data_IF_412087954482
#
_entry.id   IF_412087954482
#
_cell.length_a   1.000
_cell.length_b   1.000
_cell.length_c   1.000
_cell.angle_alpha   90.00
_cell.angle_beta   90.00
_cell.angle_gamma   90.00
#
_symmetry.space_group_name_H-M   'P 1'
#
loop_
_entity.id
_entity.type
_entity.pdbx_description
1 polymer ?
#
# COMPACT_ATOMS: atom_id res chain seq x y z
N UNK A 1 8.80 18.58 26.44
CA UNK A 1 8.32 16.92 25.84
C UNK A 1 6.76 17.03 25.05
N UNK A 2 5.95 17.66 25.92
CA UNK A 2 4.34 17.76 25.54
C UNK A 2 4.08 18.22 24.23
N UNK A 3 4.94 19.22 24.09
CA UNK A 3 4.46 19.99 22.55
C UNK A 3 5.07 19.40 21.55
N UNK A 4 6.47 18.76 21.64
CA UNK A 4 6.92 17.54 20.50
C UNK A 4 6.01 16.73 20.44
N UNK A 5 5.34 16.10 21.50
CA UNK A 5 4.58 14.60 21.00
C UNK A 5 2.69 15.19 20.22
N UNK A 6 2.73 16.11 20.87
CA UNK A 6 1.55 16.67 20.20
C UNK A 6 1.63 17.13 18.47
N UNK A 7 3.03 17.76 18.42
CA UNK A 7 3.26 18.09 17.08
C UNK A 7 3.63 16.83 16.02
N UNK A 8 4.13 15.55 16.42
CA UNK A 8 4.16 14.62 15.85
C UNK A 8 3.02 13.62 15.77
N UNK A 9 1.56 14.11 16.92
CA UNK A 9 1.12 13.22 17.00
C UNK A 9 -0.36 14.00 15.93
N UNK A 10 -0.03 15.30 15.30
CA UNK A 10 -1.29 16.00 14.43
C UNK A 10 -0.54 15.27 13.31
N UNK A 11 -2.02 15.14 12.18
CA UNK A 11 -1.43 15.52 10.67
C UNK A 11 -1.18 16.79 10.29
N UNK A 12 -0.16 16.93 9.32
CA UNK A 12 0.07 18.09 8.91
C UNK A 12 -1.50 18.81 8.22
N UNK A 13 -1.58 19.97 8.75
CA UNK A 13 -2.85 21.01 8.14
C UNK A 13 -2.53 20.96 6.17
N UNK A 14 -3.34 20.77 5.67
CA UNK A 14 -3.59 21.20 4.17
C UNK A 14 -4.98 21.58 3.56
N UNK A 15 -4.75 23.14 3.18
CA UNK A 15 -6.14 24.18 2.78
C UNK A 15 -6.77 23.18 1.50
N UNK A 16 -6.37 22.42 1.02
CA UNK A 16 -7.44 21.13 -0.31
C UNK A 16 -7.75 19.88 1.05
N UNK A 17 -9.26 20.45 1.06
CA UNK A 17 -10.06 19.09 1.89
C UNK A 17 -9.27 17.75 1.19
N UNK A 18 -9.82 17.85 -0.48
CA UNK A 18 -9.37 16.24 -1.07
C UNK A 18 -8.11 15.68 -0.56
N UNK A 19 -7.03 16.44 -0.75
CA UNK A 19 -5.28 16.33 -0.37
C UNK A 19 -5.52 16.04 0.85
N UNK A 20 -5.86 16.74 2.26
CA UNK A 20 -6.28 16.54 3.54
C UNK A 20 -6.80 14.83 3.92
N UNK A 21 -7.65 14.39 3.25
CA UNK A 21 -8.07 13.03 3.38
C UNK A 21 -6.71 12.13 2.82
N UNK A 22 -6.17 12.19 1.95
CA UNK A 22 -4.83 10.89 1.47
C UNK A 22 -3.88 11.25 2.59
N UNK A 23 -4.05 12.32 2.79
CA UNK A 23 -2.59 12.89 4.02
C UNK A 23 -2.69 12.31 5.15
N UNK A 24 -4.13 12.17 5.82
CA UNK A 24 -4.38 11.56 7.18
C UNK A 24 -4.18 10.30 7.06
N UNK A 25 -4.70 9.50 5.63
CA UNK A 25 -4.67 7.69 5.81
C UNK A 25 -3.50 7.80 5.51
N UNK A 26 -2.34 8.60 5.19
CA UNK A 26 -0.52 8.21 4.76
C UNK A 26 -0.29 8.24 5.91
N UNK A 27 -0.26 9.44 6.81
CA UNK A 27 -0.47 9.24 7.94
C UNK A 27 -0.76 8.49 9.48
N UNK A 28 -2.16 7.87 9.30
CA UNK A 28 -2.12 6.77 10.26
C UNK A 28 -1.10 5.77 9.38
N UNK A 29 -1.50 5.34 8.48
CA UNK A 29 -0.36 4.10 7.68
C UNK A 29 1.13 4.07 8.22
N UNK A 30 1.55 5.30 7.91
CA UNK A 30 2.96 5.32 8.81
C UNK A 30 2.76 5.58 10.09
N UNK A 31 2.21 5.63 10.63
CA UNK A 31 1.97 5.62 12.64
C UNK A 31 1.82 4.33 13.20
N UNK A 32 1.10 3.78 12.38
CA UNK A 32 0.75 2.22 12.45
C UNK A 32 1.83 1.35 11.84
N UNK A 33 2.37 1.82 10.79
CA UNK A 33 3.56 0.68 9.98
C UNK A 33 4.65 0.58 10.58
N UNK A 34 5.12 2.06 11.53
CA UNK A 34 6.54 2.02 11.94
C UNK A 34 6.70 1.05 13.25
N UNK A 35 5.28 0.86 13.93
CA UNK A 35 5.81 0.25 15.40
C UNK A 35 5.86 -1.21 15.00
N UNK A 36 4.75 -1.70 13.61
CA UNK A 36 4.54 -2.56 13.52
C UNK A 36 5.86 -3.34 12.63
N UNK A 37 7.04 -2.67 12.15
CA UNK A 37 7.94 -3.16 11.46
C UNK A 37 9.13 -3.37 12.00
N UNK A 38 9.03 -2.17 13.43
CA UNK A 38 9.93 -2.39 14.62
C UNK A 38 9.48 -3.63 15.59
N UNK A 39 8.17 -3.96 15.95
CA UNK A 39 8.08 -5.29 16.47
C UNK A 39 8.27 -6.33 15.87
N UNK A 40 8.70 -6.86 14.69
CA UNK A 40 9.33 -7.93 13.97
C UNK A 40 10.44 -7.64 14.45
N UNK A 41 11.20 -6.46 14.80
CA UNK A 41 13.29 -6.49 15.05
C UNK A 41 13.45 -7.13 16.51
N UNK A 42 12.49 -6.40 17.37
CA UNK A 42 12.34 -6.67 18.52
C UNK A 42 11.83 -8.05 19.05
N UNK A 43 11.53 -8.94 18.47
CA UNK A 43 10.74 -10.21 18.48
C UNK A 43 12.38 -11.54 18.98
N UNK A 44 12.07 -12.38 20.32
CA UNK A 44 12.92 -13.00 20.64
C UNK A 44 13.12 -14.29 19.66
N UNK A 45 14.38 -14.69 19.43
CA UNK A 45 15.23 -15.47 18.86
C UNK A 45 14.55 -16.84 18.89
N UNK A 46 13.60 -17.28 19.99
CA UNK A 46 13.11 -18.35 20.17
C UNK A 46 11.62 -18.57 19.15
N UNK A 47 10.78 -16.92 18.79
CA UNK A 47 9.42 -16.19 18.35
C UNK A 47 9.96 -16.96 16.67
N UNK A 48 11.49 -16.87 16.89
CA UNK A 48 11.92 -16.18 15.11
C UNK A 48 12.71 -17.86 14.77
N UNK A 49 12.33 -18.97 15.62
CA UNK A 49 13.08 -20.39 15.06
C UNK A 49 12.46 -20.96 13.67
N UNK A 50 13.62 -20.96 12.72
CA UNK A 50 13.45 -21.21 11.51
C UNK A 50 12.94 -20.13 10.54
N UNK A 51 13.27 -18.60 10.86
CA UNK A 51 13.02 -17.36 9.70
C UNK A 51 14.37 -17.07 9.91
N UNK A 52 14.46 -16.62 8.13
CA UNK A 52 16.45 -16.58 7.88
C UNK A 52 16.77 -14.73 8.37
N UNK A 53 17.93 -14.65 8.62
CA UNK A 53 17.81 -13.13 9.03
C UNK A 53 17.94 -12.40 8.33
N UNK A 54 17.48 -12.80 6.85
CA UNK A 54 17.61 -11.66 5.89
C UNK A 54 15.92 -11.12 5.84
N UNK A 55 15.37 -11.74 6.72
CA UNK A 55 14.12 -11.33 6.88
C UNK A 55 13.96 -9.83 7.95
N UNK A 56 15.15 -9.64 8.68
CA UNK A 56 15.25 -8.93 9.55
C UNK A 56 15.72 -7.50 9.00
N UNK A 57 16.65 -7.76 7.65
CA UNK A 57 17.04 -6.71 6.55
C UNK A 57 16.13 -5.57 5.98
N UNK A 58 15.16 -7.36 5.24
CA UNK A 58 13.98 -6.38 4.47
C UNK A 58 13.04 -5.79 6.04
N UNK A 59 12.84 -5.77 7.01
CA UNK A 59 11.95 -5.22 7.87
C UNK A 59 12.46 -3.79 8.44
N UNK A 60 13.98 -4.30 8.82
CA UNK A 60 14.16 -2.72 9.36
C UNK A 60 14.55 -1.85 8.29
N UNK A 61 14.74 -2.44 7.04
CA UNK A 61 15.14 -1.65 5.71
C UNK A 61 13.81 -0.81 5.56
N UNK A 62 12.66 -1.53 5.77
CA UNK A 62 11.31 -1.06 5.37
C UNK A 62 10.78 -0.13 6.74
N UNK A 63 11.41 -0.32 7.40
CA UNK A 63 10.78 0.59 9.15
C UNK A 63 11.85 1.91 8.73
N UNK A 64 12.84 2.06 8.41
CA UNK A 64 13.70 3.29 7.87
C UNK A 64 13.35 4.17 6.95
N UNK A 65 12.58 3.13 6.02
CA UNK A 65 11.96 3.68 5.01
C UNK A 65 10.41 4.67 5.32
N UNK A 66 9.92 4.05 6.31
CA UNK A 66 8.68 4.20 6.78
C UNK A 66 8.92 5.28 7.21
N UNK A 67 10.24 5.56 8.43
CA UNK A 67 10.38 6.87 9.79
C UNK A 67 11.01 8.03 8.18
N UNK A 68 11.89 7.82 6.91
CA UNK A 68 12.17 8.42 6.30
C UNK A 68 10.94 9.06 5.82
N UNK A 69 9.45 8.43 5.33
CA UNK A 69 8.03 8.91 4.83
C UNK A 69 7.61 9.77 5.66
N UNK A 70 7.69 9.76 7.00
CA UNK A 70 7.20 10.44 7.24
C UNK A 70 7.31 11.12 8.24
N UNK A 71 8.81 11.58 7.79
CA UNK A 71 9.64 12.86 7.99
C UNK A 71 9.04 13.93 6.70
N UNK A 72 8.97 13.21 5.84
CA UNK A 72 8.87 13.69 4.48
C UNK A 72 7.19 14.20 4.52
N UNK A 73 6.39 13.49 4.80
CA UNK A 73 4.88 13.76 5.03
C UNK A 73 5.19 14.89 5.78
N UNK A 74 5.09 14.92 6.55
CA UNK A 74 5.50 16.02 8.23
C UNK A 74 6.37 17.06 7.61
N UNK A 75 7.01 17.18 6.31
CA UNK A 75 7.36 18.61 5.35
C UNK A 75 7.05 18.91 4.35
N UNK A 76 5.19 18.16 3.91
CA UNK A 76 4.94 18.46 3.23
C UNK A 76 5.11 17.31 1.91
N UNK A 77 5.79 17.21 1.67
CA UNK A 77 6.61 16.13 0.64
C UNK A 77 5.55 14.77 0.93
N UNK A 78 4.18 15.25 0.47
CA UNK A 78 2.99 13.92 -0.11
C UNK A 78 3.33 13.00 -0.66
N UNK A 79 3.23 13.93 -1.89
CA UNK A 79 3.36 12.38 -3.29
C UNK A 79 4.79 11.49 -3.47
N UNK A 80 6.09 11.99 -2.76
CA UNK A 80 6.62 11.09 -2.62
C UNK A 80 7.04 10.33 -1.34
N UNK A 81 6.09 10.55 -0.23
CA UNK A 81 6.45 9.65 0.72
C UNK A 81 5.39 9.03 -0.13
N UNK A 82 3.83 8.71 -0.33
CA UNK A 82 2.94 8.52 -0.33
C UNK A 82 3.74 6.72 -1.61
N UNK A 83 4.98 7.69 -2.75
CA UNK A 83 5.45 7.06 -3.17
C UNK A 83 6.85 5.51 -2.79
N UNK A 84 7.53 6.14 -1.82
CA UNK A 84 8.41 5.57 -1.46
C UNK A 84 7.99 4.13 -0.31
N UNK A 85 6.84 4.85 0.60
CA UNK A 85 5.80 3.68 1.12
C UNK A 85 5.48 2.90 0.25
N UNK A 86 4.74 2.71 -1.17
CA UNK A 86 4.25 1.66 -1.87
C UNK A 86 5.68 1.05 -2.63
N UNK A 87 6.67 1.75 -3.07
CA UNK A 87 7.80 1.30 -3.79
C UNK A 87 8.18 0.14 -2.47
N UNK A 88 8.78 0.64 -1.16
CA UNK A 88 9.10 0.06 -0.73
C UNK A 88 8.53 -1.31 -0.16
N UNK A 89 7.34 -0.79 0.61
CA UNK A 89 6.73 -2.26 1.16
C UNK A 89 6.37 -3.39 -0.47
N UNK A 90 6.08 -2.87 -1.76
CA UNK A 90 6.17 -3.77 -2.81
C UNK A 90 7.27 -4.72 -3.31
N UNK A 91 8.49 -3.99 -3.10
CA UNK A 91 9.66 -4.11 -3.24
C UNK A 91 10.06 -5.38 -2.33
N UNK A 92 9.87 -4.81 -1.04
CA UNK A 92 10.06 -6.04 0.53
C UNK A 92 9.02 -7.25 0.17
N UNK A 93 8.07 -7.10 -0.60
CA UNK A 93 7.16 -8.01 -0.73
C UNK A 93 8.21 -8.97 -2.08
N UNK A 94 8.53 -8.50 -3.19
CA UNK A 94 8.79 -9.10 -4.24
C UNK A 94 10.45 -9.60 -4.01
N UNK A 95 11.45 -9.07 -3.48
CA UNK A 95 12.72 -9.42 -2.48
C UNK A 95 11.86 -10.73 -1.46
N UNK A 96 11.19 -11.11 -0.52
CA UNK A 96 10.45 -11.77 0.24
C UNK A 96 10.43 -12.50 -0.56
N UNK A 97 9.61 -12.74 -1.98
CA UNK A 97 9.07 -13.93 -2.53
C UNK A 97 10.22 -14.31 -3.32
N UNK A 98 11.17 -13.63 -3.53
CA UNK A 98 12.76 -13.90 -4.59
C UNK A 98 13.37 -14.81 -3.59
N UNK A 99 13.49 -14.62 -2.64
CA UNK A 99 13.97 -15.12 -1.38
C UNK A 99 13.82 -16.51 -0.74
N UNK A 100 12.55 -16.41 -0.57
CA UNK A 100 11.14 -17.82 -0.54
C UNK A 100 10.50 -18.31 -0.62
N UNK A 101 10.28 -19.52 -1.12
CA UNK A 101 9.13 -20.34 -1.42
C UNK A 101 8.44 -19.60 -2.64
N UNK A 102 9.42 -18.81 -3.44
CA UNK A 102 8.73 -18.59 -4.64
C UNK A 102 7.43 -18.06 -4.53
N UNK A 103 6.19 -18.28 -5.73
CA UNK A 103 5.01 -17.86 -5.59
C UNK A 103 4.38 -18.13 -4.32
N UNK A 104 4.51 -19.59 -3.69
CA UNK A 104 3.50 -19.79 -2.43
C UNK A 104 4.30 -19.27 -1.20
N UNK A 105 4.80 -18.09 -1.55
CA UNK A 105 4.98 -17.25 0.11
C UNK A 105 3.89 -16.27 0.54
N UNK A 106 3.68 -16.74 1.42
CA UNK A 106 2.73 -15.86 2.35
C UNK A 106 2.11 -14.39 1.84
N UNK A 107 3.01 -13.73 1.78
CA UNK A 107 3.42 -12.32 1.66
C UNK A 107 2.84 -11.95 0.24
N UNK A 108 2.66 -13.03 -0.51
CA UNK A 108 2.04 -12.39 -2.12
C UNK A 108 0.60 -12.56 -1.52
N UNK A 109 0.17 -12.64 -0.67
CA UNK A 109 -1.85 -12.68 0.24
C UNK A 109 -1.47 -10.67 0.36
N UNK A 110 -0.50 -10.49 0.46
CA UNK A 110 -0.45 -8.99 1.02
C UNK A 110 -0.41 -7.93 0.00
N UNK A 111 -0.55 -8.20 -1.44
CA UNK A 111 -0.38 -8.02 -2.82
C UNK A 111 -1.49 -6.81 -3.13
N UNK A 112 -2.87 -7.82 -3.06
CA UNK A 112 -3.84 -6.91 -3.58
C UNK A 112 -4.16 -5.69 -2.41
N UNK A 113 -3.70 -6.17 -0.95
CA UNK A 113 -3.83 -5.43 0.43
C UNK A 113 -2.96 -3.66 -0.33
N UNK A 114 -1.76 -4.37 -0.60
CA UNK A 114 -0.89 -3.07 -1.05
C UNK A 114 -1.28 -2.41 -1.92
N UNK A 115 -1.69 -3.06 -2.75
CA UNK A 115 -2.34 -2.07 -4.71
C UNK A 115 -3.72 -1.42 -3.86
N UNK A 116 -4.63 -1.84 -3.05
CA UNK A 116 -5.24 -0.99 -2.91
C UNK A 116 -5.06 0.26 -1.85
N UNK A 117 -4.06 0.53 -1.02
CA UNK A 117 -2.93 1.17 -0.55
C UNK A 117 -2.91 2.38 -1.61
N UNK A 118 -1.76 1.56 -2.67
CA UNK A 118 -1.28 2.39 -3.64
C UNK A 118 -2.35 3.06 -4.57
N UNK A 119 -3.50 2.69 -4.60
CA UNK A 119 -4.68 2.98 -5.34
C UNK A 119 -4.98 4.48 -4.63
N UNK A 120 -5.28 4.44 -3.53
CA UNK A 120 -5.80 5.23 -2.39
C UNK A 120 -4.49 6.53 -2.17
N UNK A 121 -3.63 6.11 -2.36
CA UNK A 121 -2.43 7.17 -2.06
C UNK A 121 -1.83 8.13 -3.21
N UNK A 122 -1.94 7.23 -4.50
CA UNK A 122 -1.32 7.23 -5.89
C UNK A 122 -2.04 7.62 -6.78
N UNK A 123 -3.53 7.21 -6.59
CA UNK A 123 -4.38 6.90 -7.90
C UNK A 123 -4.36 6.51 -9.10
N UNK A 124 -5.31 6.30 -9.74
CA UNK A 124 -5.51 4.73 -10.41
C UNK A 124 -4.53 4.06 -11.54
N UNK A 125 -3.67 5.38 -12.36
CA UNK A 125 -3.16 5.28 -13.47
C UNK A 125 -2.06 4.24 -12.75
N UNK A 126 -1.76 4.94 -11.63
CA UNK A 126 -0.41 4.41 -11.08
C UNK A 126 -0.46 2.94 -10.66
N UNK A 127 -1.37 2.70 -9.73
CA UNK A 127 -1.99 1.80 -9.47
C UNK A 127 -2.05 0.28 -10.59
N UNK A 128 -2.39 0.52 -11.76
CA UNK A 128 -2.69 -0.10 -12.96
C UNK A 128 -1.01 -0.49 -13.16
N UNK A 129 0.16 0.38 -13.67
CA UNK A 129 1.63 0.06 -13.30
C UNK A 129 1.58 -0.45 -12.61
N UNK A 130 1.87 -0.43 -11.24
CA UNK A 130 1.80 -1.61 -10.08
C UNK A 130 1.40 -2.51 -10.32
N UNK A 131 0.36 -2.89 -10.73
CA UNK A 131 -0.29 -4.38 -10.89
C UNK A 131 0.17 -5.28 -11.99
N UNK A 132 1.04 -3.90 -13.14
CA UNK A 132 1.28 -4.64 -14.12
C UNK A 132 2.58 -5.35 -13.98
N UNK A 133 3.60 -4.72 -12.89
CA UNK A 133 4.93 -4.92 -12.61
C UNK A 133 4.90 -5.82 -11.73
N UNK A 134 3.78 -5.99 -10.71
CA UNK A 134 3.42 -7.29 -9.63
C UNK A 134 2.76 -8.75 -10.85
N UNK A 135 2.27 -8.98 -11.34
CA UNK A 135 1.82 -9.55 -12.35
C UNK A 135 2.92 -10.41 -13.15
N UNK A 136 4.27 -9.41 -14.00
CA UNK A 136 4.79 -9.47 -14.26
C UNK A 136 6.01 -10.47 -13.23
N UNK A 137 6.45 -9.92 -12.37
CA UNK A 137 7.51 -10.52 -11.37
C UNK A 137 6.67 -11.69 -10.75
N UNK A 138 4.93 -11.46 -10.48
CA UNK A 138 4.86 -13.57 -10.21
C UNK A 138 4.67 -14.09 -10.94
N UNK A 139 4.63 -14.06 -12.72
CA UNK A 139 4.86 -14.29 -13.82
C UNK A 139 6.48 -15.11 -13.63
N UNK A 140 7.37 -14.14 -13.35
CA UNK A 140 8.65 -14.36 -13.55
C UNK A 140 8.92 -15.44 -12.31
N UNK A 141 8.20 -15.29 -11.05
CA UNK A 141 8.59 -16.35 -10.03
C UNK A 141 8.25 -17.76 -10.19
N UNK A 142 7.00 -17.48 -11.40
CA UNK A 142 6.28 -18.98 -11.66
C UNK A 142 7.29 -19.68 -12.55
N UNK A 143 7.69 -19.17 -13.73
CA UNK A 143 9.00 -19.51 -14.80
C UNK A 143 10.13 -19.85 -14.08
N UNK A 144 10.73 -19.10 -12.79
CA UNK A 144 12.22 -19.07 -12.57
C UNK A 144 11.51 -20.55 -11.23
N UNK A 145 10.54 -20.67 -10.15
CA UNK A 145 10.49 -21.93 -9.64
C UNK A 145 10.08 -23.19 -11.09
N UNK A 146 9.52 -23.05 -12.07
CA UNK A 146 9.63 -24.60 -13.25
C UNK A 146 10.71 -24.60 -13.55
N UNK A 147 11.71 -23.81 -13.85
CA UNK A 147 12.90 -24.18 -14.38
C UNK A 147 13.69 -24.93 -13.84
N UNK A 148 13.30 -25.59 -11.98
CA UNK A 148 13.94 -26.74 -11.08
C UNK A 148 15.44 -25.55 -10.70
N UNK A 149 15.66 -24.58 -10.97
CA UNK A 149 17.35 -23.42 -10.66
C UNK A 149 17.13 -23.60 -9.03
N UNK A 150 16.19 -23.38 -8.71
CA UNK A 150 16.07 -23.57 -6.76
C UNK A 150 14.98 -24.22 -6.25
N UNK A 151 15.45 -25.58 -5.32
CA UNK A 151 15.06 -26.45 -4.73
C UNK A 151 14.02 -27.53 -5.12
N UNK A 152 14.87 -28.93 -5.08
CA UNK A 152 13.86 -30.03 -5.42
C UNK A 152 12.69 -30.08 -4.25
N UNK A 153 11.54 -29.40 -3.98
CA UNK A 153 10.79 -29.49 -3.08
C UNK A 153 9.76 -30.27 -4.04
N UNK A 154 9.33 -31.48 -3.42
CA UNK A 154 8.26 -32.62 -4.31
C UNK A 154 6.88 -31.57 -4.13
N UNK A 155 6.62 -30.65 -5.62
CA UNK A 155 5.35 -30.88 -5.90
C UNK A 155 5.48 -29.37 -6.73
N UNK A 156 5.47 -29.67 -8.73
CA UNK A 156 5.51 -28.77 -9.35
C UNK A 156 4.41 -27.85 -9.31
N UNK A 157 5.14 -26.28 -9.51
CA UNK A 157 4.22 -25.54 -9.33
C UNK A 157 2.93 -25.34 -9.39
N UNK A 158 1.63 -25.66 -8.81
CA UNK A 158 0.39 -25.97 -10.05
C UNK A 158 0.12 -24.70 -10.30
N UNK A 159 -0.40 -25.21 -11.45
CA UNK A 159 -0.52 -23.86 -12.57
C UNK A 159 -2.14 -22.81 -12.41
N UNK A 160 -2.81 -23.52 -11.61
CA UNK A 160 -3.99 -23.11 -11.19
C UNK A 160 -3.78 -22.09 -9.97
N UNK A 161 -2.31 -22.18 -8.77
CA UNK A 161 -1.81 -21.58 -7.80
C UNK A 161 -1.52 -20.23 -8.61
N UNK A 162 -1.04 -20.13 -9.33
CA UNK A 162 -0.42 -19.10 -10.18
C UNK A 162 -1.77 -18.04 -11.03
N UNK A 163 -2.67 -19.02 -11.74
CA UNK A 163 -3.87 -18.47 -12.38
C UNK A 163 -4.57 -17.93 -11.49
N UNK A 164 -4.99 -18.38 -9.74
CA UNK A 164 -5.69 -17.56 -9.10
C UNK A 164 -5.05 -16.33 -8.76
N UNK A 165 -4.24 -16.24 -8.32
CA UNK A 165 -3.00 -15.51 -7.62
C UNK A 165 -2.95 -14.23 -8.61
N UNK A 166 -3.09 -14.52 -10.69
CA UNK A 166 -3.22 -13.23 -11.07
C UNK A 166 -4.81 -12.71 -11.22
N UNK A 167 -5.81 -14.16 -11.14
CA UNK A 167 -6.88 -13.33 -11.06
C UNK A 167 -7.34 -12.48 -10.09
N UNK A 168 -6.51 -12.64 -8.74
CA UNK A 168 -6.90 -12.32 -7.59
C UNK A 168 -6.84 -10.80 -7.72
N UNK A 169 -5.34 -10.43 -8.37
CA UNK A 169 -4.59 -9.32 -8.61
C UNK A 169 -5.33 -8.44 -9.45
N UNK A 170 -5.83 -8.93 -10.71
CA UNK A 170 -6.39 -8.48 -11.70
C UNK A 170 -8.17 -7.75 -11.46
N UNK A 171 -8.77 -8.84 -10.25
CA UNK A 171 -9.87 -8.64 -10.06
C UNK A 171 -9.71 -7.41 -8.81
N UNK A 172 -9.05 -7.55 -7.58
CA UNK A 172 -8.74 -6.43 -6.56
C UNK A 172 -8.22 -5.24 -7.26
N UNK A 173 -7.47 -5.35 -8.68
CA UNK A 173 -7.12 -4.14 -9.40
C UNK A 173 -8.48 -3.86 -9.98
N UNK A 174 -9.30 -4.08 -11.01
CA UNK A 174 -10.90 -3.69 -11.18
C UNK A 174 -11.62 -3.53 -10.34
N UNK A 175 -11.59 -3.72 -9.20
CA UNK A 175 -12.65 -3.70 -8.49
C UNK A 175 -12.23 -2.37 -7.48
N UNK A 176 -10.93 -2.03 -7.81
CA UNK A 176 -10.61 -0.55 -6.76
C UNK A 176 -9.98 0.72 -7.95
N UNK A 177 -10.11 0.26 -8.91
CA UNK A 177 -10.79 0.81 -10.09
C UNK A 177 -11.73 1.27 -9.70
N UNK A 178 -12.55 0.70 -10.14
CA UNK A 178 -14.21 1.01 -10.17
C UNK A 178 -14.68 1.91 -8.86
N UNK A 179 -14.04 1.00 -7.49
CA UNK A 179 -14.08 1.99 -6.23
C UNK A 179 -14.15 3.18 -6.58
N UNK A 180 -12.98 3.46 -6.69
CA UNK A 180 -12.39 5.17 -6.69
C UNK A 180 -13.10 6.27 -7.77
N UNK A 181 -13.29 5.14 -8.85
CA UNK A 181 -14.11 6.35 -10.01
C UNK A 181 -15.38 6.66 -9.67
N UNK A 182 -15.95 5.50 -8.73
CA UNK A 182 -17.06 5.40 -8.30
C UNK A 182 -17.16 6.57 -7.13
N UNK A 183 -16.14 7.08 -6.11
CA UNK A 183 -15.90 7.78 -5.15
C UNK A 183 -15.90 9.34 -5.47
N UNK A 184 -15.05 9.31 -6.38
CA UNK A 184 -15.01 10.56 -7.01
C UNK A 184 -16.09 11.07 -7.51
N UNK A 185 -16.69 10.43 -8.41
CA UNK A 185 -18.04 10.76 -8.65
C UNK A 185 -19.30 11.05 -8.09
N UNK A 186 -19.15 10.52 -6.91
CA UNK A 186 -19.82 10.70 -5.36
C UNK A 186 -20.02 11.86 -4.93
N UNK A 187 -18.36 12.23 -5.06
CA UNK A 187 -17.96 13.69 -4.15
C UNK A 187 -18.21 14.76 -5.28
N UNK A 188 -18.16 14.93 -6.58
CA UNK A 188 -18.56 15.85 -7.50
C UNK A 188 -20.30 15.89 -7.66
N UNK A 189 -20.79 14.68 -7.47
CA UNK A 189 -22.76 14.72 -7.52
C UNK A 189 -22.28 15.33 -5.62
N UNK A 190 -21.94 15.25 -4.61
CA UNK A 190 -22.43 15.75 -3.79
C UNK A 190 -22.09 17.18 -3.57
N UNK A 191 -21.08 17.36 -4.24
CA UNK A 191 -20.81 18.90 -4.25
C UNK A 191 -21.79 19.83 -5.71
N UNK A 192 -21.96 19.46 -6.18
CA UNK A 192 -23.05 20.06 -7.44
C UNK A 192 -24.36 19.96 -6.48
N UNK A 193 -24.52 19.16 -5.87
CA UNK A 193 -25.96 19.01 -5.11
C UNK A 193 -25.81 20.33 -3.96
N UNK A 194 -24.64 20.66 -3.01
CA UNK A 194 -24.43 21.25 -2.30
C UNK A 194 -24.48 23.07 -2.55
N UNK A 195 -23.84 23.28 -3.75
CA UNK A 195 -24.14 24.63 -4.78
C UNK A 195 -25.48 25.15 -5.39
N UNK A 196 -26.31 23.75 -5.57
CA UNK A 196 -27.77 23.98 -5.86
C UNK A 196 -28.41 24.14 -4.69
N UNK A 197 -28.94 23.52 -3.76
CA UNK A 197 -29.60 24.24 -2.29
C UNK A 197 -28.77 25.28 -1.63
N UNK A 198 -27.46 26.07 -2.16
CA UNK A 198 -26.85 27.19 -1.64
C UNK A 198 -27.29 27.91 -2.15
N UNK A 199 -27.71 28.03 -4.17
CA UNK A 199 -28.12 28.95 -4.76
C UNK A 199 -29.57 28.94 -4.79
N UNK A 200 -30.27 28.28 -4.43
CA UNK A 200 -31.98 28.07 -4.01
C UNK A 200 -32.11 28.68 -2.69
N UNK A 201 -31.75 28.46 -1.65
CA UNK A 201 -31.53 29.24 -0.32
C UNK A 201 -31.37 30.59 -0.51
N UNK A 202 -29.95 31.09 -0.77
CA UNK A 202 -29.96 32.84 -1.57
C UNK A 202 -31.01 33.03 -2.84
N UNK A 203 -31.92 32.56 -3.32
CA UNK A 203 -32.79 33.09 -3.43
C UNK A 203 -34.10 33.06 -2.67
N UNK A 204 -34.75 32.43 -1.81
CA UNK A 204 -35.53 32.08 -1.01
C UNK A 204 -35.12 33.32 0.15
N UNK A 205 -33.88 33.32 0.28
CA UNK A 205 -33.80 34.68 1.31
C UNK A 205 -33.92 36.13 0.54
N UNK A 206 -34.12 36.09 -1.07
CA UNK A 206 -34.18 37.65 -1.76
C UNK A 206 -35.84 37.74 -1.56
N UNK A 207 -36.61 36.71 -1.64
CA UNK A 207 -38.47 37.17 -1.71
C UNK A 207 -39.04 37.38 0.12
#
# INVERSE_FOLDING_TARGET
MHNLLRYILSPPSVSDPSQARNVRQLYYLLLLGVPIAFTFLLMDDEVRAGVPRWNDLIAGGVGIILIISLVLLLRGYVRLASLLVVVSCLGAIGLASLYHIGIRNPSMIAVPVMLMVCSILLGSRITVLFTVIMASMATFLYFYERSGVYYPQPDVADSNYWLVNLLLMGMTAAMLHLTINQTIKSEERNRRQAETLQTQNNQLART
#
